data_IF_425556056909
#
_entry.id   IF_425556056909
#
_cell.length_a   1.000
_cell.length_b   1.000
_cell.length_c   1.000
_cell.angle_alpha   90.00
_cell.angle_beta   90.00
_cell.angle_gamma   90.00
#
_symmetry.space_group_name_H-M   'P 1'
#
loop_
_entity.id
_entity.type
_entity.pdbx_description
1 polymer ?
#
# COMPACT_ATOMS: atom_id res chain seq x y z
N UNK A 1 3.28 -66.05 -1.48
CA UNK A 1 3.47 -64.92 -0.59
C UNK A 1 4.08 -64.17 -1.72
N UNK A 2 3.25 -62.85 -1.98
CA UNK A 2 3.79 -61.77 -2.56
C UNK A 2 3.20 -60.53 -1.94
N UNK A 3 4.26 -59.69 -1.09
CA UNK A 3 3.57 -58.87 -0.70
C UNK A 3 3.77 -57.42 -1.50
N UNK A 4 2.99 -56.98 -2.30
CA UNK A 4 3.13 -55.98 -2.83
C UNK A 4 2.94 -54.63 -2.35
N UNK A 5 4.12 -53.87 -1.95
CA UNK A 5 3.75 -52.62 -1.67
C UNK A 5 3.87 -51.48 -2.51
N UNK A 6 2.02 -50.97 -1.98
CA UNK A 6 2.12 -49.48 -2.61
C UNK A 6 2.63 -48.51 -2.27
N UNK A 7 3.37 -48.08 -2.55
CA UNK A 7 4.05 -46.60 -2.17
C UNK A 7 3.48 -45.65 -2.54
N UNK A 8 2.33 -44.83 -1.54
CA UNK A 8 1.41 -44.02 -1.88
C UNK A 8 2.60 -43.18 -1.93
N UNK A 9 2.87 -41.78 -2.69
CA UNK A 9 3.88 -40.40 -3.57
C UNK A 9 2.66 -40.10 -2.79
N UNK A 10 2.48 -39.24 -1.84
CA UNK A 10 1.87 -38.16 -1.78
C UNK A 10 2.88 -36.82 -2.23
N UNK A 11 2.21 -36.36 -3.16
CA UNK A 11 2.54 -34.65 -4.15
C UNK A 11 1.89 -34.20 -2.99
N UNK A 12 3.08 -33.68 -2.35
CA UNK A 12 3.11 -32.01 -1.77
C UNK A 12 2.96 -31.06 -2.54
N UNK A 13 1.59 -30.89 -3.53
CA UNK A 13 1.21 -29.81 -3.65
C UNK A 13 1.43 -28.55 -2.64
N UNK A 14 2.69 -27.87 -2.81
CA UNK A 14 3.29 -26.68 -2.45
C UNK A 14 2.19 -25.92 -3.72
N UNK A 15 0.92 -25.59 -2.75
CA UNK A 15 0.49 -24.18 -3.53
C UNK A 15 1.65 -22.89 -4.08
N UNK A 16 1.71 -22.16 -4.75
CA UNK A 16 2.77 -21.30 -4.85
C UNK A 16 2.27 -20.58 -3.63
N UNK A 17 3.60 -20.20 -2.84
CA UNK A 17 3.63 -19.11 -2.25
C UNK A 17 3.47 -17.84 -2.71
N UNK A 18 1.76 -17.40 -3.24
CA UNK A 18 1.31 -16.43 -3.74
C UNK A 18 1.84 -15.37 -2.73
N UNK A 19 3.00 -14.38 -3.27
CA UNK A 19 3.21 -13.32 -2.42
C UNK A 19 1.62 -11.97 -2.37
N UNK A 20 1.45 -12.09 -0.52
CA UNK A 20 0.54 -11.77 -0.04
C UNK A 20 0.38 -10.09 -0.89
N UNK A 21 -1.07 -9.30 -0.72
CA UNK A 21 -0.22 -8.17 -1.43
C UNK A 21 -0.18 -7.31 -0.09
N UNK A 22 -0.42 -7.79 0.87
CA UNK A 22 -0.37 -7.33 2.38
C UNK A 22 0.58 -6.98 2.16
N UNK A 23 1.26 -5.60 2.90
CA UNK A 23 2.98 -5.26 3.81
C UNK A 23 2.45 -5.24 5.09
N UNK A 24 4.14 -6.56 5.10
CA UNK A 24 4.03 -6.42 6.41
C UNK A 24 4.69 -5.49 7.55
N UNK A 25 3.67 -4.61 7.75
CA UNK A 25 3.97 -3.47 8.01
C UNK A 25 4.45 -3.52 9.52
N UNK A 26 4.45 -4.78 10.21
CA UNK A 26 5.37 -4.97 11.52
C UNK A 26 6.93 -5.29 11.47
N UNK A 27 7.27 -5.66 9.89
CA UNK A 27 8.82 -5.54 9.55
C UNK A 27 9.34 -4.08 9.29
N UNK A 28 8.88 -2.64 9.55
CA UNK A 28 8.90 -1.84 9.70
C UNK A 28 9.42 -1.25 11.12
N UNK A 29 10.53 -1.64 11.60
CA UNK A 29 11.07 -1.52 13.04
C UNK A 29 10.47 0.16 13.11
N UNK A 30 10.82 0.73 14.20
CA UNK A 30 10.87 2.06 14.57
C UNK A 30 12.36 2.65 13.67
N UNK A 31 12.35 3.86 12.59
CA UNK A 31 13.97 4.10 12.08
C UNK A 31 13.96 3.45 11.06
N UNK A 32 13.05 2.66 10.59
CA UNK A 32 12.97 2.12 9.04
C UNK A 32 12.49 3.47 7.78
N UNK A 33 13.11 3.35 6.98
CA UNK A 33 13.25 4.25 6.29
C UNK A 33 12.94 4.18 4.61
N UNK A 34 11.66 4.13 3.96
CA UNK A 34 11.66 3.70 2.28
C UNK A 34 11.56 5.05 1.95
N UNK A 35 12.11 5.21 0.83
CA UNK A 35 12.30 6.74 -0.11
C UNK A 35 11.84 5.75 -1.32
N UNK A 36 10.85 7.39 -2.01
CA UNK A 36 10.27 6.87 -3.18
C UNK A 36 10.80 8.53 -3.96
N UNK A 37 11.10 7.85 -5.64
CA UNK A 37 11.06 9.31 -6.34
C UNK A 37 9.41 9.05 -7.44
N UNK A 38 9.73 10.22 -7.81
CA UNK A 38 8.40 10.20 -8.92
C UNK A 38 9.21 10.18 -10.30
N UNK A 39 8.49 10.48 -11.50
CA UNK A 39 8.99 11.14 -12.80
C UNK A 39 9.52 12.46 -12.80
N UNK A 40 9.37 13.47 -11.49
CA UNK A 40 9.83 14.51 -12.11
C UNK A 40 11.27 14.60 -11.23
N UNK A 41 11.66 13.35 -10.38
CA UNK A 41 12.51 13.91 -9.30
C UNK A 41 12.09 14.45 -8.38
N UNK A 42 10.94 14.29 -7.88
CA UNK A 42 10.54 14.66 -6.57
C UNK A 42 10.29 12.95 -5.41
N UNK A 43 11.46 13.89 -4.82
CA UNK A 43 11.98 12.61 -3.41
C UNK A 43 10.56 12.85 -2.16
N UNK A 44 10.32 11.88 -2.02
CA UNK A 44 9.39 11.95 -0.65
C UNK A 44 10.07 10.21 0.40
N UNK A 45 10.49 10.80 1.16
CA UNK A 45 9.87 9.48 2.28
C UNK A 45 9.96 8.91 3.20
N UNK A 46 9.34 8.19 4.11
CA UNK A 46 8.72 7.16 4.42
C UNK A 46 9.55 6.84 5.82
N UNK A 47 9.66 7.26 7.30
CA UNK A 47 10.07 6.80 8.08
C UNK A 47 8.86 6.01 9.17
N UNK A 48 9.54 5.01 9.13
CA UNK A 48 8.57 3.98 10.28
C UNK A 48 9.10 4.87 11.75
N UNK A 49 7.74 5.07 12.45
CA UNK A 49 7.68 5.47 13.75
C UNK A 49 7.04 4.72 14.86
N UNK A 50 7.01 3.39 14.48
CA UNK A 50 6.36 2.58 15.54
C UNK A 50 4.90 2.67 15.48
N UNK A 51 4.58 1.82 16.29
CA UNK A 51 2.94 1.41 16.92
C UNK A 51 1.97 2.59 17.53
N UNK A 52 1.22 3.20 17.57
CA UNK A 52 0.49 4.13 18.46
C UNK A 52 -0.96 3.30 18.19
N UNK A 53 -1.47 2.98 19.15
CA UNK A 53 -3.13 1.94 19.54
C UNK A 53 -3.37 1.50 18.58
N UNK A 54 -2.36 0.01 18.41
CA UNK A 54 -2.74 -1.09 17.34
C UNK A 54 -2.47 -0.95 15.42
N UNK A 55 -1.89 0.81 15.25
CA UNK A 55 -1.64 1.46 14.33
C UNK A 55 -0.43 1.50 13.70
N UNK A 56 0.23 1.46 12.71
CA UNK A 56 1.79 1.80 12.22
C UNK A 56 1.66 3.12 11.86
N UNK A 57 2.69 3.58 12.53
CA UNK A 57 2.42 5.70 11.97
C UNK A 57 4.05 5.70 10.80
N UNK A 58 3.78 6.28 9.97
CA UNK A 58 4.63 6.70 9.16
C UNK A 58 4.94 8.08 9.41
N UNK A 59 5.81 8.82 9.00
CA UNK A 59 5.80 10.44 9.00
C UNK A 59 6.72 10.60 7.28
N UNK A 60 6.01 11.24 6.81
CA UNK A 60 6.28 11.78 5.39
C UNK A 60 7.32 13.09 5.39
N UNK A 61 8.36 13.00 4.55
CA UNK A 61 8.96 13.93 4.61
C UNK A 61 9.31 14.12 2.88
N UNK A 62 9.55 15.53 2.73
CA UNK A 62 9.77 16.14 1.02
C UNK A 62 11.23 15.87 0.85
N UNK A 63 11.87 15.18 0.72
CA UNK A 63 13.27 14.63 0.94
C UNK A 63 13.69 13.38 0.68
N UNK A 64 14.86 12.97 0.58
CA UNK A 64 15.54 11.45 0.90
C UNK A 64 15.45 10.97 2.28
N UNK A 65 15.57 11.88 3.53
CA UNK A 65 15.89 11.69 4.69
C UNK A 65 14.68 12.05 5.68
N UNK A 66 14.93 11.44 6.83
CA UNK A 66 13.92 12.12 8.26
C UNK A 66 14.16 13.37 8.85
N UNK A 67 15.05 14.31 8.23
CA UNK A 67 15.36 15.66 8.72
C UNK A 67 14.90 16.46 7.47
N UNK A 68 14.70 16.27 6.34
CA UNK A 68 14.02 17.16 5.60
C UNK A 68 12.98 18.05 5.62
N UNK A 69 12.15 18.62 4.61
CA UNK A 69 10.54 19.31 5.08
C UNK A 69 9.49 18.33 5.45
N UNK A 70 9.20 18.29 6.68
CA UNK A 70 8.03 17.50 7.37
C UNK A 70 6.49 17.45 6.11
N UNK A 71 6.19 16.53 5.63
CA UNK A 71 4.94 16.37 4.67
C UNK A 71 3.61 16.15 5.40
N UNK A 72 3.78 15.37 6.34
CA UNK A 72 2.48 14.93 7.28
C UNK A 72 3.22 13.51 7.94
N UNK A 73 1.76 12.47 7.82
CA UNK A 73 2.02 11.04 8.84
C UNK A 73 1.25 10.44 7.80
N UNK A 74 1.04 9.22 7.90
CA UNK A 74 -0.51 8.07 7.87
C UNK A 74 -0.10 6.65 8.65
N UNK A 75 -1.29 6.43 9.03
CA UNK A 75 -1.39 5.45 10.03
C UNK A 75 -1.85 4.25 9.41
N UNK A 76 -1.34 3.25 9.27
CA UNK A 76 -1.79 1.93 8.62
C UNK A 76 -1.96 0.80 9.56
N UNK A 77 -2.95 -0.44 9.37
CA UNK A 77 -3.25 -1.66 10.00
C UNK A 77 -1.64 -2.24 9.76
N UNK A 78 -1.70 -3.82 10.30
CA UNK A 78 -1.01 -4.60 9.74
C UNK A 78 -0.53 -5.09 8.52
N UNK A 79 -1.46 -4.78 7.83
CA UNK A 79 -1.68 -5.63 6.39
C UNK A 79 -1.11 -3.87 5.52
N UNK A 80 -0.84 -3.10 5.99
CA UNK A 80 -0.45 -1.90 5.30
C UNK A 80 -1.66 -0.95 4.50
N UNK A 81 -2.95 -1.42 5.12
CA UNK A 81 -3.59 -0.67 4.54
C UNK A 81 -4.20 0.68 5.12
N UNK A 82 -4.11 2.08 4.92
CA UNK A 82 -4.26 3.36 5.56
C UNK A 82 -5.45 3.51 5.78
N UNK A 83 -5.96 3.68 7.51
CA UNK A 83 -7.00 4.21 7.87
C UNK A 83 -7.10 5.82 8.14
N UNK A 84 -5.43 6.60 7.97
CA UNK A 84 -5.52 7.74 8.51
C UNK A 84 -4.16 8.67 7.80
N UNK A 85 -4.82 9.78 7.19
CA UNK A 85 -3.52 10.41 6.82
C UNK A 85 -3.80 11.80 7.52
N UNK A 86 -2.36 12.79 8.15
CA UNK A 86 -2.91 14.00 8.37
C UNK A 86 -1.44 14.37 7.68
N UNK A 87 -2.27 15.66 6.77
CA UNK A 87 -1.66 16.71 6.81
C UNK A 87 -0.41 17.65 6.88
N UNK A 88 0.60 18.46 6.46
CA UNK A 88 1.91 19.04 7.24
C UNK A 88 1.04 19.85 8.21
N UNK A 89 0.03 20.32 7.92
CA UNK A 89 -0.50 21.52 8.11
C UNK A 89 -1.69 20.87 9.48
N UNK A 90 -2.03 19.99 9.32
CA UNK A 90 -2.89 19.13 10.57
C UNK A 90 -4.07 18.64 9.95
N UNK A 91 -4.25 18.97 8.80
CA UNK A 91 -6.20 18.44 8.04
C UNK A 91 -5.85 16.69 8.30
N UNK A 92 -6.81 16.47 8.47
CA UNK A 92 -7.06 15.00 8.75
C UNK A 92 -7.99 14.31 7.44
N UNK A 93 -7.38 13.04 7.04
CA UNK A 93 -8.23 12.37 6.14
C UNK A 93 -8.41 11.09 6.19
N UNK A 94 -9.61 10.70 6.87
CA UNK A 94 -10.04 9.21 7.64
C UNK A 94 -10.40 8.68 6.51
N UNK A 95 -10.31 7.07 6.21
CA UNK A 95 -10.36 6.31 5.31
C UNK A 95 -11.49 5.15 6.05
N UNK A 96 -13.00 4.98 6.11
CA UNK A 96 -13.58 3.93 6.25
C UNK A 96 -14.11 2.92 5.65
N UNK A 97 -13.91 1.60 6.26
CA UNK A 97 -13.16 1.15 7.14
C UNK A 97 -11.66 1.39 6.98
N UNK A 98 -11.33 1.82 5.82
CA UNK A 98 -9.71 1.88 5.11
C UNK A 98 -9.53 2.27 3.85
N UNK A 99 -8.54 2.15 3.34
CA UNK A 99 -8.04 2.88 1.80
C UNK A 99 -8.31 1.99 0.50
N UNK A 100 -8.48 0.53 0.91
CA UNK A 100 -8.77 -0.86 0.20
C UNK A 100 -7.59 -0.86 -0.72
N UNK A 101 -6.73 -0.53 -0.32
CA UNK A 101 -4.99 -0.21 -1.40
C UNK A 101 -4.52 -1.73 -1.00
N UNK A 102 -4.82 -2.56 -0.11
CA UNK A 102 -4.25 -4.06 0.14
C UNK A 102 -5.22 -5.28 0.43
N UNK A 103 -6.41 -4.85 -0.22
CA UNK A 103 -7.26 -5.51 -0.13
C UNK A 103 -7.90 -6.11 -1.67
N UNK A 104 -8.31 -7.24 -1.87
CA UNK A 104 -8.25 -7.94 -3.08
C UNK A 104 -9.74 -8.38 -3.40
N UNK A 105 -10.20 -7.95 -4.57
CA UNK A 105 -11.77 -7.76 -5.39
C UNK A 105 -12.40 -6.47 -5.09
N UNK A 106 -13.17 -6.55 -5.06
CA UNK A 106 -13.98 -5.29 -4.75
C UNK A 106 -14.30 -4.95 -3.14
N UNK A 107 -14.09 -3.99 -2.87
CA UNK A 107 -14.07 -3.02 -1.72
C UNK A 107 -14.51 -1.83 -1.61
N UNK A 108 -15.90 -1.41 -0.86
CA UNK A 108 -15.84 -0.19 -1.01
C UNK A 108 -15.64 0.50 0.33
N UNK A 109 -15.44 1.54 0.60
CA UNK A 109 -14.80 2.60 1.95
C UNK A 109 -14.99 4.40 1.31
N UNK A 110 -14.99 5.23 2.58
CA UNK A 110 -15.38 6.75 2.39
C UNK A 110 -14.53 6.80 2.86
N UNK A 111 -13.97 8.38 2.22
CA UNK A 111 -12.93 9.61 2.60
C UNK A 111 -13.42 10.32 3.34
N UNK A 112 -13.22 10.43 4.34
CA UNK A 112 -13.61 11.67 5.37
C UNK A 112 -12.60 12.61 5.42
N UNK A 113 -13.29 14.26 4.63
CA UNK A 113 -11.92 15.23 4.45
C UNK A 113 -12.30 15.71 5.91
N UNK A 114 -10.94 16.50 5.86
CA UNK A 114 -10.98 17.69 6.99
C UNK A 114 -12.14 18.52 7.00
N UNK A 115 -13.10 18.84 6.20
CA UNK A 115 -14.06 19.72 6.34
C UNK A 115 -15.62 18.70 6.32
N UNK A 116 -15.37 17.62 6.89
CA UNK A 116 -16.48 16.92 7.00
C UNK A 116 -17.12 16.13 6.01
N UNK A 117 -16.51 16.69 4.61
CA UNK A 117 -17.14 16.01 3.40
C UNK A 117 -16.76 14.73 2.92
N UNK A 118 -17.97 13.81 2.75
CA UNK A 118 -17.07 12.52 2.20
C UNK A 118 -17.59 11.86 1.06
N UNK A 119 -16.76 11.29 0.69
CA UNK A 119 -16.67 10.66 -0.77
C UNK A 119 -16.74 9.01 -0.52
N UNK A 120 -17.60 8.36 -1.64
CA UNK A 120 -17.48 7.01 -1.92
C UNK A 120 -16.74 6.69 -2.60
N UNK A 121 -16.32 5.75 -2.22
CA UNK A 121 -15.41 5.41 -3.41
C UNK A 121 -15.18 3.41 -3.52
N UNK A 122 -15.40 2.80 -4.24
CA UNK A 122 -14.99 1.52 -4.47
C UNK A 122 -13.63 1.20 -5.06
N UNK A 123 -12.97 0.49 -4.82
CA UNK A 123 -11.73 0.03 -5.60
C UNK A 123 -11.83 -1.89 -5.56
N UNK A 124 -11.64 -2.11 -7.09
CA UNK A 124 -11.34 -3.30 -7.48
C UNK A 124 -9.81 -3.43 -7.54
N UNK A 125 -9.32 -4.34 -6.40
CA UNK A 125 -8.03 -4.74 -6.37
C UNK A 125 -7.60 -6.11 -7.40
N UNK A 126 -6.97 -6.60 -8.57
CA UNK A 126 -6.17 -7.67 -8.47
C UNK A 126 -4.84 -7.91 -8.53
N UNK A 127 -4.85 -9.19 -8.25
CA UNK A 127 -3.24 -9.67 -7.78
C UNK A 127 -2.61 -10.06 -9.53
N UNK A 128 -1.44 -9.25 -9.33
CA UNK A 128 -0.24 -9.61 -10.48
C UNK A 128 0.62 -10.81 -10.32
N UNK A 129 2.05 -10.86 -11.24
CA UNK A 129 2.96 -11.78 -11.22
C UNK A 129 3.91 -10.67 -9.72
N UNK A 130 4.05 -9.83 -10.24
CA UNK A 130 4.77 -8.77 -9.74
C UNK A 130 4.32 -7.50 -8.13
N UNK A 131 3.35 -7.60 -8.21
CA UNK A 131 1.83 -7.13 -6.63
C UNK A 131 0.58 -7.20 -7.26
N UNK A 132 0.39 -6.05 -7.56
CA UNK A 132 -1.11 -5.80 -7.28
C UNK A 132 -1.68 -4.66 -8.93
N UNK A 133 -2.69 -4.88 -9.42
CA UNK A 133 -3.19 -3.73 -10.67
C UNK A 133 -4.80 -3.35 -9.31
N UNK A 134 -5.08 -1.91 -9.75
CA UNK A 134 -6.27 -1.65 -9.52
C UNK A 134 -7.03 -0.55 -10.53
N UNK A 135 -8.60 -0.42 -9.91
CA UNK A 135 -9.57 0.26 -10.26
C UNK A 135 -10.21 1.32 -9.03
N UNK A 136 -10.72 2.10 -9.36
CA UNK A 136 -11.52 2.95 -8.27
C UNK A 136 -12.33 3.07 -9.31
N UNK A 137 -13.23 3.65 -8.79
CA UNK A 137 -14.95 4.25 -8.74
C UNK A 137 -15.46 5.23 -7.98
N UNK A 138 -15.63 6.06 -8.08
CA UNK A 138 -16.69 6.97 -7.71
C UNK A 138 -18.47 7.21 -7.84
N UNK A 139 -19.24 8.09 -7.52
CA UNK A 139 -20.45 8.12 -7.88
C UNK A 139 -20.57 8.42 -9.40
N UNK A 140 -19.45 9.35 -9.83
CA UNK A 140 -19.42 9.88 -11.17
C UNK A 140 -19.40 8.65 -12.19
N UNK A 141 -18.45 7.39 -11.57
CA UNK A 141 -18.14 6.12 -12.72
C UNK A 141 -16.56 5.92 -12.22
N UNK A 142 -15.63 5.88 -13.46
CA UNK A 142 -14.36 5.16 -13.33
C UNK A 142 -13.86 6.51 -12.84
N UNK A 143 -12.77 6.24 -12.18
CA UNK A 143 -12.34 7.74 -11.96
C UNK A 143 -10.47 7.30 -11.97
N UNK A 144 -9.86 6.52 -11.36
CA UNK A 144 -8.27 5.85 -11.45
C UNK A 144 -8.29 4.85 -11.94
N UNK A 145 -7.46 4.50 -12.47
CA UNK A 145 -6.42 2.96 -12.36
C UNK A 145 -5.41 3.19 -12.24
N UNK A 146 -4.60 2.21 -11.88
CA UNK A 146 -3.52 1.72 -11.52
C UNK A 146 -2.42 0.73 -10.85
N UNK A 147 -1.44 0.82 -10.52
CA UNK A 147 -0.42 -0.76 -10.08
C UNK A 147 0.55 -0.29 -8.81
N UNK A 148 1.29 -1.46 -8.63
CA UNK A 148 2.08 -1.15 -7.57
C UNK A 148 2.75 -2.57 -7.98
N UNK A 149 3.99 -2.58 -8.12
CA UNK A 149 5.19 -3.65 -7.92
C UNK A 149 5.77 -3.98 -6.81
N UNK A 150 5.97 -5.20 -6.17
CA UNK A 150 5.87 -5.19 -4.65
C UNK A 150 7.35 -5.74 -4.21
N UNK A 151 7.93 -6.02 -3.18
CA UNK A 151 8.94 -7.08 -2.72
C UNK A 151 8.56 -7.99 -1.79
N UNK A 152 8.97 -8.50 -1.08
CA UNK A 152 8.92 -9.79 -0.56
C UNK A 152 8.18 -9.52 0.64
N UNK A 153 7.85 -8.69 1.08
CA UNK A 153 7.27 -7.50 2.62
C UNK A 153 6.02 -7.23 2.19
N UNK A 154 5.93 -6.84 0.62
CA UNK A 154 4.40 -6.25 0.20
C UNK A 154 5.35 -4.51 0.06
N UNK A 155 6.50 -4.43 0.16
CA UNK A 155 6.96 -2.74 -0.05
C UNK A 155 6.85 -2.61 -1.23
N UNK A 156 6.22 -1.61 -1.24
CA UNK A 156 6.19 -0.74 -2.72
C UNK A 156 8.05 -0.38 -3.40
N UNK A 157 7.79 -1.44 -4.53
CA UNK A 157 8.97 -0.85 -5.73
C UNK A 157 8.57 -0.05 -6.94
N UNK A 158 7.85 0.09 -7.18
CA UNK A 158 7.04 0.86 -7.73
C UNK A 158 5.45 1.05 -8.05
N UNK A 159 4.69 2.08 -8.35
CA UNK A 159 3.70 2.64 -7.96
C UNK A 159 3.14 3.43 -9.08
N UNK A 160 2.52 3.12 -9.96
CA UNK A 160 1.67 3.98 -11.17
C UNK A 160 0.05 4.42 -10.37
N UNK A 161 0.02 5.51 -11.50
CA UNK A 161 -1.73 6.24 -11.32
C UNK A 161 -2.22 6.58 -12.83
N UNK A 162 -3.26 6.09 -13.46
CA UNK A 162 -3.57 7.05 -14.52
C UNK A 162 -5.06 7.72 -13.78
N UNK A 163 -5.25 9.11 -13.79
CA UNK A 163 -6.54 9.97 -13.54
C UNK A 163 -7.32 10.00 -14.78
N UNK A 164 -8.92 9.50 -14.35
CA UNK A 164 -9.35 9.36 -15.57
C UNK A 164 -9.95 10.77 -15.73
N UNK A 165 -10.28 11.53 -14.91
CA UNK A 165 -11.60 12.94 -14.72
C UNK A 165 -10.23 13.63 -15.81
N UNK A 166 -8.72 13.83 -15.56
CA UNK A 166 -8.30 14.82 -16.04
C UNK A 166 -6.90 14.76 -16.76
N UNK A 167 -6.73 13.23 -16.81
CA UNK A 167 -5.97 12.45 -17.55
C UNK A 167 -4.50 12.18 -17.22
N UNK A 168 -3.87 12.51 -15.45
CA UNK A 168 -2.92 12.74 -15.45
C UNK A 168 -2.50 11.36 -14.76
N UNK A 169 -1.06 11.68 -15.61
CA UNK A 169 -0.19 10.07 -15.21
C UNK A 169 0.60 10.33 -14.01
N UNK A 170 0.79 9.78 -13.07
CA UNK A 170 2.11 9.81 -12.18
C UNK A 170 2.46 8.16 -12.18
N UNK A 171 4.19 8.19 -11.76
CA UNK A 171 4.93 6.94 -11.95
C UNK A 171 5.46 7.35 -10.68
N UNK A 172 5.85 6.72 -9.54
CA UNK A 172 6.69 6.78 -8.54
C UNK A 172 7.98 5.25 -8.19
N UNK A 173 9.12 5.03 -8.28
CA UNK A 173 9.77 4.13 -8.01
C UNK A 173 10.68 4.46 -6.41
N UNK A 174 10.88 3.10 -6.02
CA UNK A 174 11.81 3.05 -4.83
C UNK A 174 13.12 3.42 -5.31
N UNK A 175 13.45 4.51 -4.67
CA UNK A 175 15.29 4.43 -4.35
C UNK A 175 15.91 3.91 -3.50
N UNK A 176 15.39 3.80 -1.57
CA UNK A 176 15.58 3.23 -1.17
C UNK A 176 14.81 2.30 -0.14
N UNK A 177 15.20 1.08 0.71
CA UNK A 177 14.31 0.64 1.70
C UNK A 177 15.60 0.38 2.72
N UNK A 178 15.62 0.79 3.73
CA UNK A 178 16.13 0.36 4.92
C UNK A 178 15.86 -0.27 6.16
N UNK A 179 15.52 -1.28 6.32
CA UNK A 179 15.09 -2.14 7.19
C UNK A 179 16.33 -1.72 8.45
N UNK A 180 15.25 -1.41 10.00
CA UNK A 180 16.03 -1.65 11.27
C UNK A 180 16.06 -2.90 12.01
#
# INVERSE_FOLDING_TARGET
MRLFFTAILAALSSAPLHADIAMETARFSPGSLLVMEDDQGHVVSHLARGEVQGLYRFDLYDGATGDALYAGRYYTDARGEVLLSVSAQGDVTRFEPFSCTRTLGECEYEIVHADGSRELRIRETSKTDAGLSWKEWGLGGLLATGGTRLDEIGAPRESWRHDLQNGDRSRVHRVSLALQ
#
